data_IF_835632843909
#
_entry.id   IF_835632843909
#
_cell.length_a   1.000
_cell.length_b   1.000
_cell.length_c   1.000
_cell.angle_alpha   90.00
_cell.angle_beta   90.00
_cell.angle_gamma   90.00
#
_symmetry.space_group_name_H-M   'P 1'
#
loop_
_entity.id
_entity.type
_entity.pdbx_description
1 polymer ?
#
# COMPACT_ATOMS: atom_id res chain seq x y z
N UNK A 1 24.78 27.16 -23.71
CA UNK A 1 24.53 27.33 -22.20
C UNK A 1 23.52 26.44 -21.96
N UNK A 2 24.25 24.92 -21.89
CA UNK A 2 23.38 24.11 -20.97
C UNK A 2 23.16 24.79 -19.42
N UNK A 3 21.71 24.61 -19.37
CA UNK A 3 21.32 24.94 -18.33
C UNK A 3 21.37 23.23 -16.98
N UNK A 4 22.76 23.27 -16.92
CA UNK A 4 22.63 22.49 -15.77
C UNK A 4 21.14 22.27 -14.84
N UNK A 5 20.20 21.25 -15.01
CA UNK A 5 18.75 21.54 -13.53
C UNK A 5 19.31 20.79 -13.10
N UNK A 6 20.27 21.63 -11.82
CA UNK A 6 20.70 21.65 -10.76
C UNK A 6 19.00 20.46 -10.10
N UNK A 7 20.06 19.32 -9.54
CA UNK A 7 19.44 17.89 -9.32
C UNK A 7 19.15 17.88 -7.26
N UNK A 8 18.24 18.06 -6.92
CA UNK A 8 17.77 17.43 -5.43
C UNK A 8 18.78 16.82 -4.95
N UNK A 9 19.95 16.08 -5.76
CA UNK A 9 21.01 15.44 -5.63
C UNK A 9 22.33 16.80 -5.03
N UNK A 10 21.95 17.82 -5.29
CA UNK A 10 22.85 19.24 -4.76
C UNK A 10 22.57 19.96 -4.25
N UNK A 11 21.26 20.61 -4.65
CA UNK A 11 20.77 21.39 -3.69
C UNK A 11 19.36 21.18 -2.88
N UNK A 12 19.38 19.92 -2.24
CA UNK A 12 18.02 19.37 -1.84
C UNK A 12 17.20 20.73 -1.07
N UNK A 13 17.62 21.86 -0.44
CA UNK A 13 17.19 23.04 0.03
C UNK A 13 15.74 23.53 -1.05
N UNK A 14 16.03 23.51 -2.94
CA UNK A 14 15.23 24.23 -3.68
C UNK A 14 14.17 23.01 -3.86
N UNK A 15 12.94 23.88 -4.72
CA UNK A 15 12.00 23.07 -5.38
C UNK A 15 12.12 22.93 -6.77
N UNK A 16 11.44 21.06 -6.69
CA UNK A 16 12.29 20.44 -8.07
C UNK A 16 10.82 19.80 -8.60
N UNK A 17 10.93 19.65 -9.85
CA UNK A 17 9.46 18.48 -10.34
C UNK A 17 9.43 17.29 -9.46
N UNK A 18 8.51 16.77 -9.52
CA UNK A 18 7.58 15.46 -8.85
C UNK A 18 8.68 14.46 -9.45
N UNK A 19 9.62 14.41 -10.69
CA UNK A 19 10.16 12.98 -11.20
C UNK A 19 11.72 13.42 -10.94
N UNK A 20 12.07 14.74 -10.33
CA UNK A 20 13.23 14.71 -9.77
C UNK A 20 13.23 14.18 -8.47
N UNK A 21 12.31 14.77 -8.05
CA UNK A 21 12.41 13.96 -5.95
C UNK A 21 12.16 12.50 -6.75
N UNK A 22 11.11 11.84 -6.94
CA UNK A 22 11.39 10.79 -7.53
C UNK A 22 12.33 9.93 -7.43
N UNK A 23 13.19 10.51 -8.48
CA UNK A 23 14.65 9.90 -8.31
C UNK A 23 15.36 9.53 -7.49
N UNK A 24 15.31 11.19 -6.61
CA UNK A 24 15.84 11.10 -5.30
C UNK A 24 15.53 10.30 -4.15
N UNK A 25 14.59 9.95 -4.22
CA UNK A 25 14.04 8.79 -3.23
C UNK A 25 14.14 7.81 -3.65
N UNK A 26 14.13 7.06 -4.84
CA UNK A 26 14.19 5.92 -5.60
C UNK A 26 15.73 5.57 -4.70
N UNK A 27 16.94 6.75 -5.32
CA UNK A 27 18.44 6.20 -4.79
C UNK A 27 18.50 5.82 -3.65
N UNK A 28 18.03 4.29 -2.96
CA UNK A 28 18.74 3.97 -1.65
C UNK A 28 17.60 4.50 -0.57
N UNK A 29 16.48 5.39 -0.68
CA UNK A 29 15.67 5.20 0.48
C UNK A 29 14.56 4.31 -0.05
N UNK A 30 13.79 4.31 -1.33
CA UNK A 30 12.44 3.70 -1.71
C UNK A 30 13.03 2.46 -2.05
N UNK A 31 12.36 1.30 -2.18
CA UNK A 31 12.53 0.19 -3.12
C UNK A 31 12.68 0.30 -4.43
N UNK A 32 13.76 -0.82 -5.20
CA UNK A 32 13.89 -0.39 -6.28
C UNK A 32 13.25 -1.06 -7.22
N UNK A 33 11.92 -1.68 -7.25
CA UNK A 33 10.40 -2.90 -7.68
C UNK A 33 9.68 -2.03 -7.78
N UNK A 34 9.85 -0.24 -7.62
CA UNK A 34 8.60 0.55 -7.88
C UNK A 34 9.10 0.85 -9.05
N UNK A 35 7.74 0.88 -9.59
CA UNK A 35 7.80 1.37 -11.72
C UNK A 35 7.42 2.72 -11.45
N UNK A 36 7.45 3.59 -12.47
CA UNK A 36 6.67 4.69 -12.88
C UNK A 36 5.29 4.68 -12.21
N UNK A 37 4.71 3.61 -12.44
CA UNK A 37 3.26 4.09 -11.82
C UNK A 37 2.90 4.15 -10.58
N UNK A 38 4.21 3.79 -9.69
CA UNK A 38 4.13 4.24 -8.40
C UNK A 38 4.74 5.64 -8.16
N UNK A 39 5.09 6.02 -8.88
CA UNK A 39 5.56 7.73 -8.52
C UNK A 39 4.81 8.94 -8.10
N UNK A 40 3.67 8.57 -8.58
CA UNK A 40 2.68 10.09 -8.15
C UNK A 40 1.89 9.05 -7.05
N UNK A 41 1.13 7.65 -6.96
CA UNK A 41 1.32 7.53 -5.60
C UNK A 41 1.65 7.51 -4.44
N UNK A 42 2.99 6.87 -4.41
CA UNK A 42 4.41 7.65 -3.06
C UNK A 42 4.52 9.10 -2.95
N UNK A 43 4.52 9.79 -4.36
CA UNK A 43 5.17 11.14 -4.10
C UNK A 43 3.68 12.10 -2.93
N UNK A 44 2.28 11.58 -3.53
CA UNK A 44 1.14 11.94 -3.14
C UNK A 44 1.03 11.62 -1.34
N UNK A 45 1.29 10.27 -1.37
CA UNK A 45 1.64 10.14 -0.19
C UNK A 45 2.38 10.62 1.14
N UNK A 46 3.65 11.29 0.60
CA UNK A 46 4.58 12.01 1.27
C UNK A 46 4.22 13.35 1.46
N UNK A 47 3.37 13.69 0.53
CA UNK A 47 3.23 14.98 0.95
C UNK A 47 1.90 14.97 1.94
N UNK A 48 0.67 14.00 1.89
CA UNK A 48 0.07 14.03 3.10
C UNK A 48 0.87 13.54 4.73
N UNK A 49 1.90 12.75 4.29
CA UNK A 49 2.62 12.79 5.94
C UNK A 49 3.47 13.96 5.96
N UNK A 50 3.14 14.99 5.58
CA UNK A 50 4.30 16.56 5.42
C UNK A 50 5.77 16.20 5.37
N UNK A 51 5.87 15.46 4.18
CA UNK A 51 7.86 15.57 4.11
C UNK A 51 7.96 16.16 3.02
N UNK A 52 7.23 15.86 1.80
CA UNK A 52 7.55 16.80 0.55
C UNK A 52 6.20 18.52 1.23
N UNK A 53 6.61 19.06 0.35
CA UNK A 53 5.70 20.44 0.65
C UNK A 53 5.41 20.75 -0.66
N UNK A 54 3.80 21.01 -1.19
CA UNK A 54 3.56 21.38 -2.57
C UNK A 54 3.53 22.95 -2.70
N UNK A 55 4.58 23.88 -3.34
CA UNK A 55 4.03 25.24 -3.61
C UNK A 55 3.43 25.94 -4.83
N UNK A 56 1.77 24.94 -5.10
CA UNK A 56 1.48 24.57 -6.19
C UNK A 56 1.65 24.87 -7.65
N UNK A 57 3.31 24.90 -8.01
CA UNK A 57 3.49 24.86 -9.40
C UNK A 57 3.85 23.82 -10.12
N UNK A 58 3.61 22.94 -9.17
CA UNK A 58 3.80 21.07 -9.57
C UNK A 58 5.72 21.54 -9.09
N UNK A 59 5.48 22.09 -8.34
CA UNK A 59 7.19 21.71 -7.77
C UNK A 59 6.83 21.84 -6.51
N UNK A 60 7.53 20.25 -6.05
CA UNK A 60 7.77 20.25 -4.77
C UNK A 60 9.04 20.35 -3.67
N UNK A 61 9.19 20.60 -2.40
CA UNK A 61 9.86 21.09 -1.79
C UNK A 61 10.06 19.64 -0.53
N UNK A 62 11.40 19.40 0.05
CA UNK A 62 11.56 18.94 0.91
C UNK A 62 11.56 19.88 2.53
N UNK A 63 10.27 19.00 2.96
CA UNK A 63 10.19 19.96 4.83
C UNK A 63 11.59 19.70 5.39
N UNK A 64 11.72 20.79 6.17
CA UNK A 64 12.48 21.11 7.27
C UNK A 64 14.11 20.73 6.57
N UNK A 65 14.53 21.31 5.44
CA UNK A 65 15.68 21.14 4.80
C UNK A 65 16.49 22.72 4.62
N UNK A 66 17.66 23.35 5.18
CA UNK A 66 18.37 24.70 5.38
C UNK A 66 19.49 24.30 4.06
N UNK A 67 19.85 25.31 3.95
CA UNK A 67 20.80 25.70 2.54
C UNK A 67 22.01 24.89 3.27
N UNK A 68 22.54 25.01 4.11
CA UNK A 68 24.00 24.83 4.96
C UNK A 68 23.98 23.27 4.89
N UNK A 69 22.92 22.38 4.79
CA UNK A 69 23.07 20.74 5.13
C UNK A 69 23.49 19.81 3.71
N UNK A 70 24.79 19.32 3.80
CA UNK A 70 25.43 18.48 2.29
C UNK A 70 23.89 17.62 1.99
N UNK A 71 23.79 17.49 0.75
CA UNK A 71 22.69 16.18 0.34
C UNK A 71 22.67 14.84 0.98
N UNK A 72 23.78 14.25 1.33
CA UNK A 72 24.30 13.08 2.19
C UNK A 72 24.13 13.20 3.71
N UNK A 73 24.03 14.49 4.10
CA UNK A 73 23.27 14.52 5.42
C UNK A 73 21.78 14.53 5.46
N UNK A 74 21.29 15.49 4.39
CA UNK A 74 20.02 15.39 4.13
C UNK A 74 19.13 14.42 3.86
N UNK A 75 19.91 13.38 3.31
CA UNK A 75 19.50 11.62 2.97
C UNK A 75 19.56 11.04 4.30
N UNK A 76 20.53 10.90 5.13
CA UNK A 76 20.64 10.29 6.24
C UNK A 76 19.44 10.76 7.30
N UNK A 77 19.50 11.80 7.43
CA UNK A 77 18.14 12.30 8.42
C UNK A 77 16.61 12.11 7.91
N UNK A 78 16.65 12.18 6.74
CA UNK A 78 15.29 11.82 5.49
C UNK A 78 14.63 10.60 5.52
N UNK A 79 16.01 9.36 5.63
CA UNK A 79 15.45 8.19 6.16
C UNK A 79 15.66 7.89 8.17
N UNK A 80 16.16 8.50 8.89
CA UNK A 80 15.52 7.99 10.29
C UNK A 80 14.35 8.74 10.49
N UNK A 81 13.87 10.03 9.66
CA UNK A 81 13.11 10.52 9.71
C UNK A 81 11.23 9.63 9.02
N UNK A 82 11.80 9.27 7.97
CA UNK A 82 10.61 8.08 7.66
C UNK A 82 10.71 7.15 8.29
N UNK A 83 11.94 6.57 9.04
CA UNK A 83 11.78 5.73 9.95
C UNK A 83 10.88 5.51 11.04
N UNK A 84 11.41 6.77 11.42
CA UNK A 84 10.23 7.03 12.62
C UNK A 84 8.66 7.23 12.27
N UNK A 85 8.46 8.03 11.48
CA UNK A 85 7.10 8.42 10.74
C UNK A 85 6.71 7.17 10.88
N UNK A 86 7.09 6.20 10.20
CA UNK A 86 6.39 4.35 9.91
C UNK A 86 6.37 3.95 11.19
N UNK A 87 6.40 4.33 12.31
CA UNK A 87 6.08 4.05 13.83
C UNK A 87 4.39 4.85 13.86
N UNK A 88 4.36 5.87 13.16
CA UNK A 88 2.99 6.47 13.60
C UNK A 88 1.50 5.69 12.75
N UNK A 89 0.51 6.33 12.83
CA UNK A 89 -0.59 5.87 12.75
C UNK A 89 -0.91 6.33 11.41
N UNK A 90 -0.32 7.19 10.77
CA UNK A 90 -0.48 8.11 9.45
C UNK A 90 0.41 7.18 8.78
N UNK A 91 1.42 7.09 9.05
CA UNK A 91 2.72 6.61 8.26
C UNK A 91 2.80 5.03 8.43
N UNK A 92 1.96 4.43 8.60
CA UNK A 92 2.03 3.45 9.12
C UNK A 92 2.62 2.11 7.24
N UNK A 93 2.73 2.66 6.30
CA UNK A 93 2.51 2.02 4.84
C UNK A 93 4.24 2.37 4.26
N UNK A 94 4.71 3.23 4.96
CA UNK A 94 6.37 3.54 4.82
C UNK A 94 7.17 2.18 5.02
N UNK A 95 7.18 1.67 6.00
CA UNK A 95 7.68 -0.08 6.48
C UNK A 95 7.10 -0.86 5.12
N UNK A 96 6.31 -0.81 3.60
CA UNK A 96 6.23 -1.02 2.54
C UNK A 96 7.34 -0.56 1.73
N UNK A 97 7.64 1.01 1.66
CA UNK A 97 8.05 1.30 0.28
C UNK A 97 9.54 1.88 0.87
N UNK A 98 9.80 1.47 1.78
CA UNK A 98 11.45 1.89 2.54
C UNK A 98 12.35 0.42 2.22
N UNK A 99 13.53 1.05 1.36
CA UNK A 99 14.29 -0.44 1.31
C UNK A 99 14.98 -0.87 2.45
N UNK A 100 15.02 -0.05 3.55
CA UNK A 100 15.24 -0.29 4.76
C UNK A 100 14.61 -1.60 5.26
N UNK A 101 13.38 -2.16 4.95
CA UNK A 101 12.93 -2.91 5.22
C UNK A 101 12.87 -3.92 4.59
N UNK A 102 12.65 -3.99 3.20
CA UNK A 102 12.61 -5.02 2.14
C UNK A 102 13.19 -6.49 2.68
N UNK A 103 14.02 -6.41 3.66
CA UNK A 103 14.65 -8.09 3.95
C UNK A 103 13.99 -8.27 5.52
N UNK A 104 13.33 -7.39 6.09
CA UNK A 104 12.52 -7.48 7.24
C UNK A 104 11.38 -8.57 7.14
N UNK A 105 10.88 -8.84 8.61
CA UNK A 105 9.84 -9.20 8.26
C UNK A 105 8.65 -8.36 8.65
N UNK A 106 8.12 -7.90 6.91
CA UNK A 106 6.73 -6.94 7.08
C UNK A 106 5.79 -6.80 8.34
N UNK A 107 5.17 -5.69 9.03
CA UNK A 107 4.34 -6.31 9.56
C UNK A 107 2.61 -6.46 8.99
N UNK A 108 1.72 -7.32 9.60
CA UNK A 108 0.49 -7.29 9.07
C UNK A 108 -0.13 -6.36 8.50
N UNK A 109 -1.05 -6.40 7.67
CA UNK A 109 -2.02 -5.13 7.44
C UNK A 109 -2.78 -4.98 8.11
N UNK A 110 -3.09 -6.30 9.12
CA UNK A 110 -3.91 -5.60 10.16
C UNK A 110 -3.81 -6.72 11.47
N UNK A 111 -3.91 -5.60 12.92
CA UNK A 111 -3.71 -5.91 13.96
C UNK A 111 -4.36 -7.17 14.28
N UNK A 112 -4.48 -8.29 14.53
CA UNK A 112 -5.50 -9.37 14.91
C UNK A 112 -6.48 -8.63 15.89
N UNK A 113 -7.32 -7.95 15.55
CA UNK A 113 -8.95 -8.07 16.04
C UNK A 113 -9.01 -9.96 16.24
N UNK A 114 -9.26 -10.32 17.44
CA UNK A 114 -9.15 -11.58 17.73
C UNK A 114 -10.73 -11.88 16.63
N UNK A 115 -10.94 -12.42 15.95
CA UNK A 115 -12.31 -12.89 15.84
C UNK A 115 -12.53 -14.08 16.81
N UNK A 116 -13.31 -13.61 17.49
CA UNK A 116 -13.83 -14.58 18.52
C UNK A 116 -14.20 -15.78 17.62
N UNK A 117 -13.50 -17.39 17.54
CA UNK A 117 -13.83 -18.53 16.95
C UNK A 117 -16.01 -18.06 16.89
N UNK A 118 -15.95 -18.14 15.98
CA UNK A 118 -17.61 -18.32 15.59
C UNK A 118 -17.69 -19.37 15.48
N UNK A 119 -18.20 -19.40 16.79
CA UNK A 119 -19.07 -21.27 16.68
C UNK A 119 -19.33 -21.85 15.60
N UNK A 120 -19.52 -22.69 15.02
CA UNK A 120 -20.60 -23.22 14.06
C UNK A 120 -21.79 -23.78 14.71
N UNK A 121 -22.77 -22.70 14.32
CA UNK A 121 -23.63 -23.37 14.34
C UNK A 121 -24.38 -24.47 13.44
N UNK A 122 -24.54 -25.37 13.85
CA UNK A 122 -24.87 -26.51 13.53
C UNK A 122 -26.24 -25.95 12.92
N UNK A 123 -26.21 -26.03 10.91
CA UNK A 123 -27.14 -25.29 10.19
C UNK A 123 -28.47 -26.27 9.97
N UNK A 124 -27.92 -27.74 10.41
CA UNK A 124 -29.35 -28.86 9.89
C UNK A 124 -30.08 -28.70 11.44
N UNK A 125 -31.30 -27.55 11.63
CA UNK A 125 -32.98 -27.81 11.54
C UNK A 125 -33.34 -26.71 11.40
N UNK A 126 -34.38 -26.72 10.24
CA UNK A 126 -35.11 -25.86 9.65
C UNK A 126 -36.17 -27.03 8.66
N UNK A 127 -37.12 -27.77 9.49
CA UNK A 127 -38.31 -28.20 8.35
C UNK A 127 -38.98 -26.99 7.26
N UNK A 128 -38.82 -27.19 6.09
CA UNK A 128 -39.50 -26.35 5.18
C UNK A 128 -40.79 -26.61 5.03
N UNK A 129 -41.63 -25.36 5.08
CA UNK A 129 -42.96 -25.37 4.64
C UNK A 129 -42.79 -24.82 3.05
N UNK A 130 -43.71 -25.35 2.38
CA UNK A 130 -43.39 -24.79 0.68
C UNK A 130 -44.74 -24.00 0.65
N UNK A 131 -44.26 -23.16 0.26
CA UNK A 131 -45.37 -21.87 -0.06
C UNK A 131 -44.84 -20.20 -0.23
N UNK A 132 -43.80 -19.98 -1.28
CA UNK A 132 -44.15 -18.69 -2.48
C UNK A 132 -43.48 -19.06 -3.34
N UNK A 133 -43.63 -19.10 -4.04
CA UNK A 133 -42.84 -18.24 -5.82
C UNK A 133 -42.67 -17.12 -5.36
N UNK A 134 -41.68 -16.24 -5.58
CA UNK A 134 -41.12 -14.95 -5.89
C UNK A 134 -39.87 -15.11 -6.73
N UNK A 135 -39.65 -14.18 -7.44
CA UNK A 135 -38.54 -13.70 -8.55
C UNK A 135 -36.94 -14.44 -7.96
N UNK A 136 -36.35 -14.50 -8.86
CA UNK A 136 -34.58 -14.96 -9.43
C UNK A 136 -34.05 -13.73 -9.08
N UNK A 137 -33.51 -13.68 -7.82
CA UNK A 137 -32.95 -13.16 -6.90
C UNK A 137 -31.43 -13.99 -6.41
N UNK A 138 -30.58 -13.43 -7.77
CA UNK A 138 -29.42 -14.24 -7.88
C UNK A 138 -28.38 -14.06 -6.06
N UNK A 139 -28.61 -13.06 -5.19
CA UNK A 139 -28.40 -12.97 -4.16
C UNK A 139 -28.65 -13.71 -3.19
N UNK A 140 -29.89 -14.51 -3.59
CA UNK A 140 -30.95 -15.94 -2.62
C UNK A 140 -29.95 -17.03 -3.10
N UNK A 141 -29.09 -17.23 -4.03
CA UNK A 141 -28.31 -18.63 -4.34
C UNK A 141 -27.50 -18.51 -3.10
N UNK A 142 -27.35 -19.98 -2.47
CA UNK A 142 -26.57 -20.31 -1.62
C UNK A 142 -24.73 -20.01 -1.46
N UNK A 143 -24.96 -20.04 -3.01
CA UNK A 143 -23.12 -19.81 -3.43
C UNK A 143 -23.05 -18.45 -3.30
N UNK A 144 -23.47 -17.68 -3.98
CA UNK A 144 -23.59 -16.34 -4.02
C UNK A 144 -23.77 -15.75 -2.16
N UNK A 145 -24.41 -15.95 -1.63
CA UNK A 145 -23.97 -15.60 0.00
C UNK A 145 -22.90 -16.48 0.46
N UNK A 146 -22.64 -17.59 0.00
CA UNK A 146 -21.45 -18.20 0.24
C UNK A 146 -19.68 -17.67 0.08
N UNK A 147 -19.80 -16.70 -1.22
CA UNK A 147 -18.84 -16.58 -1.74
C UNK A 147 -18.72 -15.06 -1.13
N UNK A 148 -20.17 -14.37 -0.81
CA UNK A 148 -20.06 -13.10 -0.48
C UNK A 148 -19.20 -13.04 0.97
N UNK A 149 -20.22 -14.09 1.73
CA UNK A 149 -19.57 -14.39 3.18
C UNK A 149 -18.06 -14.40 3.23
N UNK A 150 -17.14 -15.24 2.30
CA UNK A 150 -16.04 -15.51 2.11
C UNK A 150 -14.81 -14.41 1.70
N UNK A 151 -15.52 -13.47 0.92
CA UNK A 151 -15.08 -12.62 0.24
C UNK A 151 -14.95 -10.99 1.43
N UNK A 152 -16.09 -10.69 2.04
CA UNK A 152 -16.57 -9.67 2.84
C UNK A 152 -15.15 -9.46 3.36
N UNK A 153 -14.33 -10.28 4.59
CA UNK A 153 -13.52 -9.89 5.43
C UNK A 153 -12.35 -9.00 4.34
N UNK A 154 -12.34 -9.74 2.95
CA UNK A 154 -11.27 -8.92 1.76
C UNK A 154 -11.29 -7.65 2.23
N UNK A 155 -12.42 -7.38 1.14
CA UNK A 155 -13.28 -6.10 1.18
C UNK A 155 -12.99 -5.25 2.14
N UNK A 156 -13.44 -5.91 3.33
CA UNK A 156 -13.17 -4.80 4.52
C UNK A 156 -12.03 -4.37 4.88
N UNK A 157 -10.81 -5.40 4.47
CA UNK A 157 -9.32 -5.07 4.78
C UNK A 157 -9.25 -3.74 3.41
N UNK A 158 -9.73 -4.34 2.34
CA UNK A 158 -9.00 -3.65 1.30
C UNK A 158 -10.04 -1.92 1.55
N UNK A 159 -10.89 -1.58 2.22
CA UNK A 159 -11.87 -0.27 2.37
C UNK A 159 -11.06 0.29 3.40
N UNK A 160 -11.07 -0.48 4.42
CA UNK A 160 -10.31 0.02 5.51
C UNK A 160 -8.97 0.69 5.84
N UNK A 161 -7.76 -0.10 5.04
CA UNK A 161 -6.42 -0.10 4.32
C UNK A 161 -6.28 1.57 3.54
N UNK A 162 -7.63 1.14 2.26
CA UNK A 162 -7.36 2.25 1.31
C UNK A 162 -8.15 3.46 2.18
N UNK A 163 -8.94 3.41 2.98
CA UNK A 163 -9.50 4.91 3.96
C UNK A 163 -8.21 5.34 5.09
N UNK A 164 -7.28 4.47 5.38
CA UNK A 164 -5.96 5.20 6.01
C UNK A 164 -5.24 6.25 5.53
N UNK A 165 -5.11 5.29 4.12
CA UNK A 165 -4.04 5.66 2.72
C UNK A 165 -4.84 6.67 2.29
N UNK A 166 -5.77 7.36 2.09
CA UNK A 166 -6.10 8.53 1.84
C UNK A 166 -5.85 9.68 2.47
N UNK A 167 -5.65 10.80 1.73
CA UNK A 167 -5.21 12.03 2.54
C UNK A 167 -5.96 13.10 1.68
N UNK A 168 -5.25 14.60 2.15
CA UNK A 168 -5.33 15.62 0.72
C UNK A 168 -4.91 15.60 -0.38
N UNK A 169 -4.09 15.07 -0.57
CA UNK A 169 -3.59 14.52 -2.36
C UNK A 169 -3.01 13.27 -2.46
N UNK A 170 -3.45 12.53 -1.61
CA UNK A 170 -3.48 10.90 -2.01
C UNK A 170 -4.72 10.57 -2.39
N UNK A 171 -5.21 10.32 -3.74
CA UNK A 171 -6.40 10.21 -4.77
C UNK A 171 -7.33 8.88 -3.52
N UNK A 172 -8.32 8.40 -4.62
CA UNK A 172 -8.86 6.90 -4.55
C UNK A 172 -7.51 6.26 -5.10
N UNK A 173 -7.34 6.45 -6.19
CA UNK A 173 -6.32 5.59 -7.33
C UNK A 173 -5.33 5.52 -6.60
N UNK A 174 -5.02 6.87 -6.42
CA UNK A 174 -3.17 6.56 -5.49
C UNK A 174 -3.38 5.44 -4.38
N UNK A 175 -4.35 5.48 -3.37
CA UNK A 175 -4.48 4.63 -2.53
C UNK A 175 -4.85 3.21 -3.27
N UNK A 176 -5.91 2.42 -3.73
CA UNK A 176 -6.06 1.49 -4.56
C UNK A 176 -4.66 1.29 -5.05
N UNK A 177 -3.47 1.79 -6.03
CA UNK A 177 -2.50 1.07 -6.53
C UNK A 177 -1.50 0.76 -4.84
N UNK A 178 -1.37 2.13 -3.60
CA UNK A 178 -0.69 1.48 -2.69
C UNK A 178 -0.93 0.57 -2.27
N UNK A 179 -2.22 -0.19 -1.99
CA UNK A 179 -3.01 -0.72 -1.58
C UNK A 179 -2.31 -2.45 -1.87
N UNK A 180 -2.17 -2.37 -3.37
CA UNK A 180 -2.14 -3.13 -4.30
C UNK A 180 -0.65 -3.51 -4.09
N UNK A 181 0.35 -2.59 -4.18
CA UNK A 181 1.88 -2.80 -3.86
C UNK A 181 1.55 -3.40 -2.68
N UNK A 182 1.60 -2.91 -1.49
CA UNK A 182 1.66 -3.78 -0.21
C UNK A 182 1.00 -4.99 -0.18
N UNK A 183 -0.28 -5.12 -0.53
CA UNK A 183 -0.40 -6.58 -0.42
C UNK A 183 0.57 -7.80 -1.66
N UNK A 184 0.96 -6.63 -2.85
CA UNK A 184 2.09 -7.61 -3.44
C UNK A 184 3.56 -8.13 -2.39
N UNK A 185 3.60 -7.04 -1.71
CA UNK A 185 4.75 -7.46 -0.55
C UNK A 185 4.29 -8.11 0.70
N UNK A 186 3.12 -8.05 1.14
CA UNK A 186 3.09 -8.75 2.22
C UNK A 186 2.79 -10.37 2.07
N UNK A 187 2.17 -10.59 0.29
CA UNK A 187 1.84 -12.24 -0.39
C UNK A 187 3.32 -13.00 -0.35
N UNK A 188 3.85 -13.74 0.72
CA UNK A 188 4.33 -14.49 0.04
C UNK A 188 3.81 -15.91 -0.82
N UNK A 189 4.26 -15.60 -1.54
CA UNK A 189 3.95 -16.82 -2.85
C UNK A 189 4.00 -18.19 -1.69
N UNK A 190 2.54 -18.61 -1.88
CA UNK A 190 2.73 -19.90 -0.91
C UNK A 190 3.45 -20.85 -1.50
N UNK A 191 4.24 -22.07 -1.18
CA UNK A 191 4.59 -23.00 -1.77
C UNK A 191 3.40 -24.03 -2.50
N UNK A 192 3.43 -23.93 -3.93
CA UNK A 192 2.50 -25.15 -4.81
C UNK A 192 2.20 -26.09 -3.93
N UNK A 193 1.05 -26.01 -3.93
CA UNK A 193 0.28 -27.35 -2.59
C UNK A 193 0.54 -28.46 -3.91
N UNK A 194 0.84 -29.12 -3.16
CA UNK A 194 1.13 -30.80 -3.45
C UNK A 194 0.33 -31.39 -4.95
N UNK A 195 -0.52 -30.87 -4.75
CA UNK A 195 -1.98 -31.78 -5.70
C UNK A 195 -1.36 -30.72 -7.30
N UNK A 196 -0.97 -29.27 -7.05
CA UNK A 196 -0.60 -28.38 -8.33
C UNK A 196 0.69 -28.99 -8.83
N UNK A 197 1.40 -29.64 -7.96
CA UNK A 197 2.92 -30.04 -8.75
C UNK A 197 2.06 -31.39 -9.44
N UNK A 198 1.49 -32.12 -8.89
CA UNK A 198 0.78 -33.22 -9.62
C UNK A 198 0.47 -32.77 -11.02
N UNK A 199 -0.05 -32.19 -11.04
CA UNK A 199 -0.98 -31.74 -12.06
C UNK A 199 -0.02 -31.26 -13.20
N UNK A 200 0.73 -30.50 -12.76
CA UNK A 200 2.11 -30.08 -13.70
C UNK A 200 2.70 -31.13 -14.48
N UNK A 201 3.29 -31.84 -13.49
CA UNK A 201 3.72 -33.51 -14.05
C UNK A 201 3.04 -34.25 -14.86
N UNK A 202 2.10 -34.15 -14.95
CA UNK A 202 0.77 -34.88 -15.98
C UNK A 202 0.94 -34.45 -17.57
N UNK A 203 1.42 -32.77 -17.72
CA UNK A 203 1.35 -32.64 -19.05
C UNK A 203 2.52 -32.40 -19.57
N UNK A 204 3.47 -33.10 -18.85
CA UNK A 204 4.84 -33.20 -19.89
C UNK A 204 4.80 -34.30 -20.11
#
# INVERSE_FOLDING_TARGET
>A
MELFEMSPCEEPHLNYSEDLWFEWFRDGILNTDIDGTGETPILHYLLDLSVLESEGNGLLKLSKVSKEQSSHEVKNRQLEALNDLSKTENGFALVYFLSSFSNKKLPPLITEEHTSSSKRKNIFKKSYLPGEKKSSDLSNLQIVKKWGSQLSPFLNIEQKTIARLRGTYTSQEDAQWLFSYILNKTRKKSPAKKWEQISRKRHR
#
